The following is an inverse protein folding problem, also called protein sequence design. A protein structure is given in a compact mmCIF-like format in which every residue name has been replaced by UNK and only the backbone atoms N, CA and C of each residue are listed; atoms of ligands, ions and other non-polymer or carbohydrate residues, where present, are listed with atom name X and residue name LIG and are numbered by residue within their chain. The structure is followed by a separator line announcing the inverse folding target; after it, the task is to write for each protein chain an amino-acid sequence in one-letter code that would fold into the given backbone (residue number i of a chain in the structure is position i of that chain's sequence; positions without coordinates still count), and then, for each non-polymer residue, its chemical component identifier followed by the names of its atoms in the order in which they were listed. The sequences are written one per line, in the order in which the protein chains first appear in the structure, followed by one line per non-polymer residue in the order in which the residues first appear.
data_IF_483033973433
#
_entry.id   IF_483033973433
#
_cell.length_a   1.000
_cell.length_b   1.000
_cell.length_c   1.000
_cell.angle_alpha   90.00
_cell.angle_beta   90.00
_cell.angle_gamma   90.00
#
_symmetry.space_group_name_H-M   'P 1'
#
loop_
_entity.id
_entity.type
_entity.pdbx_description
1 polymer ?
#
# COMPACT_ATOMS: atom_id res chain seq x y z
N UNK A 1 -31.73 8.96 -18.17
CA UNK A 1 -30.20 9.20 -18.36
C UNK A 1 -29.79 9.38 -16.95
N UNK A 2 -29.01 8.60 -15.95
CA UNK A 2 -28.54 8.84 -15.13
C UNK A 2 -26.93 8.71 -15.43
N UNK A 3 -26.64 10.04 -15.56
CA UNK A 3 -25.30 10.50 -16.27
C UNK A 3 -24.65 10.52 -14.65
N UNK A 4 -24.55 9.19 -14.32
CA UNK A 4 -23.57 9.21 -13.08
C UNK A 4 -21.97 8.59 -12.81
N UNK A 5 -20.95 9.10 -13.83
CA UNK A 5 -20.34 8.50 -13.90
C UNK A 5 -19.21 8.05 -13.19
N UNK A 6 -19.16 7.13 -12.26
CA UNK A 6 -18.91 6.18 -11.84
C UNK A 6 -16.94 6.79 -12.27
N UNK A 7 -16.45 7.61 -12.11
CA UNK A 7 -14.95 7.85 -11.93
C UNK A 7 -14.58 7.65 -10.89
N UNK A 8 -14.38 6.18 -10.05
CA UNK A 8 -13.36 5.78 -9.72
C UNK A 8 -12.43 5.67 -10.34
N UNK A 9 -11.81 6.25 -10.79
CA UNK A 9 -10.56 6.62 -10.96
C UNK A 9 -9.81 6.07 -10.16
N UNK A 10 -8.87 4.77 -10.17
CA UNK A 10 -8.11 3.74 -9.70
C UNK A 10 -6.81 4.82 -9.35
N UNK A 11 -7.22 5.37 -8.21
CA UNK A 11 -6.05 6.21 -8.47
C UNK A 11 -5.13 5.31 -7.31
N UNK A 12 -3.73 5.23 -8.19
CA UNK A 12 -2.89 4.08 -8.54
C UNK A 12 -1.85 5.13 -7.84
N UNK A 13 -1.99 6.36 -7.22
CA UNK A 13 -0.99 7.22 -6.84
C UNK A 13 -1.25 7.59 -5.28
N UNK A 14 -2.44 7.21 -4.87
CA UNK A 14 -2.78 7.77 -3.68
C UNK A 14 -2.26 7.31 -2.64
N UNK A 15 -1.69 8.34 -1.83
CA UNK A 15 -0.84 7.71 -0.30
C UNK A 15 -1.70 7.65 0.88
N UNK A 16 -1.69 7.12 1.53
CA UNK A 16 -2.19 6.87 3.85
C UNK A 16 -1.24 6.79 4.38
N UNK A 17 -1.55 7.03 5.38
CA UNK A 17 -0.78 7.51 6.77
C UNK A 17 -1.11 5.61 7.58
N UNK A 18 -0.26 5.37 7.49
CA UNK A 18 -0.33 4.12 8.37
C UNK A 18 0.79 4.03 9.86
N UNK A 19 0.54 4.45 11.16
CA UNK A 19 1.62 3.80 12.15
C UNK A 19 2.96 4.82 11.62
N UNK A 20 2.90 6.27 11.95
CA UNK A 20 3.93 7.36 11.40
C UNK A 20 4.65 7.37 10.12
N UNK A 21 3.70 6.55 9.11
CA UNK A 21 4.54 5.85 7.63
C UNK A 21 4.00 6.65 6.73
N UNK A 22 3.99 7.38 5.84
CA UNK A 22 2.89 7.47 4.50
C UNK A 22 3.79 6.35 3.65
N UNK A 23 2.41 5.99 3.32
CA UNK A 23 2.50 4.79 2.28
C UNK A 23 1.94 5.02 0.98
N UNK A 24 2.35 4.32 -0.24
CA UNK A 24 1.17 3.85 -1.02
C UNK A 24 -0.18 3.13 -0.77
N UNK A 25 -1.28 3.70 -1.17
CA UNK A 25 -2.94 3.16 -0.97
C UNK A 25 -2.87 1.26 -1.65
N UNK A 26 -2.41 1.31 -2.51
CA UNK A 26 -2.29 0.44 -3.12
C UNK A 26 -1.61 -0.58 -2.85
N UNK A 27 -1.33 -1.90 -2.80
CA UNK A 27 -0.76 -2.72 -2.44
C UNK A 27 0.35 -3.46 -3.66
N UNK A 28 1.99 -2.76 -3.89
CA UNK A 28 2.31 -3.15 -5.14
C UNK A 28 2.22 -4.53 -5.54
N UNK A 29 1.96 -5.72 -5.51
CA UNK A 29 1.31 -6.77 -5.55
C UNK A 29 -0.02 -6.98 -6.44
N UNK A 30 -0.96 -7.27 -5.90
CA UNK A 30 -2.25 -7.34 -6.16
C UNK A 30 -3.42 -5.95 -5.90
N UNK A 31 -3.10 -4.84 -5.97
CA UNK A 31 -3.67 -3.68 -5.63
C UNK A 31 -4.34 -3.73 -4.16
N UNK A 32 -4.50 -4.72 -3.45
CA UNK A 32 -5.13 -4.79 -2.08
C UNK A 32 -5.24 -3.05 -1.28
N UNK A 33 -6.35 -2.88 -0.72
CA UNK A 33 -6.12 -1.53 -0.15
C UNK A 33 -5.48 -1.35 1.42
N UNK A 34 -4.42 -0.99 1.38
CA UNK A 34 -3.52 -1.04 2.72
C UNK A 34 -4.02 -0.25 3.44
N UNK A 35 -5.04 0.87 3.33
CA UNK A 35 -5.66 1.48 4.47
C UNK A 35 -6.76 0.32 5.26
N UNK A 36 -7.07 -0.56 4.53
CA UNK A 36 -7.66 -2.22 5.49
C UNK A 36 -7.13 -3.28 5.75
N UNK A 37 -6.20 -3.53 4.93
CA UNK A 37 -5.40 -4.70 5.10
C UNK A 37 -3.70 -4.34 5.42
N UNK A 38 -3.55 -3.19 5.24
CA UNK A 38 -1.71 -2.76 5.97
C UNK A 38 -1.64 -3.10 7.32
N UNK A 39 -0.97 -3.41 8.38
CA UNK A 39 -0.59 -3.65 9.19
C UNK A 39 0.94 -3.52 9.06
N UNK A 40 1.15 -2.03 10.31
CA UNK A 40 2.66 -1.79 10.33
C UNK A 40 2.96 -2.72 11.68
N UNK A 41 4.57 -3.02 11.66
CA UNK A 41 4.88 -3.35 13.02
C UNK A 41 6.24 -2.83 13.14
N UNK A 42 6.53 -1.98 13.99
CA UNK A 42 7.84 -1.03 13.66
C UNK A 42 8.35 -0.42 12.18
N UNK A 43 8.83 -1.02 11.52
CA UNK A 43 9.66 -0.73 10.24
C UNK A 43 9.05 -2.15 9.08
N UNK A 44 8.07 -2.86 9.19
CA UNK A 44 7.66 -4.05 8.22
C UNK A 44 6.37 -3.29 8.09
N UNK A 45 5.78 -3.41 6.89
CA UNK A 45 4.49 -3.45 6.60
C UNK A 45 4.09 -4.85 5.94
N UNK A 46 2.64 -5.41 6.49
CA UNK A 46 2.35 -6.05 6.32
C UNK A 46 0.90 -6.49 5.26
N UNK A 47 0.68 -6.49 4.12
CA UNK A 47 -0.44 -6.83 3.68
C UNK A 47 -1.36 -8.01 3.85
N UNK A 48 -2.28 -8.25 5.14
CA UNK A 48 -2.93 -9.62 5.31
C UNK A 48 -3.93 -10.13 4.70
N UNK A 49 -3.84 -9.70 3.04
CA UNK A 49 -4.53 -10.12 2.53
C UNK A 49 -4.04 -11.69 1.56
N UNK A 50 -2.59 -10.93 1.72
CA UNK A 50 -2.04 -11.74 0.40
C UNK A 50 -0.66 -12.41 1.44
N UNK A 51 -0.14 -11.87 2.21
CA UNK A 51 0.87 -12.25 3.05
C UNK A 51 2.21 -11.49 2.85
N UNK A 52 1.88 -10.55 1.77
CA UNK A 52 3.37 -9.74 1.26
C UNK A 52 3.65 -8.85 2.13
N UNK A 53 4.75 -8.83 2.55
CA UNK A 53 5.61 -7.44 3.50
C UNK A 53 7.02 -6.98 3.06
N UNK A 54 7.12 -5.84 3.17
CA UNK A 54 7.85 -4.67 2.96
C UNK A 54 8.60 -3.86 4.08
N UNK A 55 10.05 -3.73 3.90
CA UNK A 55 10.35 -3.08 4.81
C UNK A 55 10.03 -1.53 4.22
N UNK A 56 9.65 -0.67 5.50
CA UNK A 56 9.19 0.64 4.88
C UNK A 56 10.39 1.70 5.20
N UNK A 57 11.72 1.66 5.48
CA UNK A 57 12.80 1.73 5.46
C UNK A 57 13.25 2.62 3.89
N UNK A 58 13.37 1.38 3.63
CA UNK A 58 13.40 1.71 1.84
C UNK A 58 12.64 0.78 0.80
N UNK A 59 11.86 0.43 1.00
CA UNK A 59 10.63 0.08 -0.16
C UNK A 59 10.70 -1.41 -0.13
N UNK A 60 11.83 -1.97 -0.07
CA UNK A 60 11.98 -3.16 -0.04
C UNK A 60 10.98 -4.37 0.02
N UNK A 61 10.54 -4.80 -0.94
CA UNK A 61 9.51 -6.31 -1.18
C UNK A 61 10.45 -7.55 0.34
N UNK A 62 9.78 -8.12 1.39
CA UNK A 62 10.57 -9.02 1.77
C UNK A 62 10.60 -10.65 1.13
N UNK A 63 9.12 -10.67 0.91
CA UNK A 63 8.49 -11.95 0.47
C UNK A 63 8.75 -12.12 -0.74
N UNK A 64 9.21 -11.27 -1.85
CA UNK A 64 9.68 -11.82 -3.13
C UNK A 64 10.60 -10.95 -3.60
N UNK A 65 10.70 -11.02 -5.09
CA UNK A 65 11.98 -9.79 -5.45
C UNK A 65 11.13 -8.93 -6.47
N UNK A 66 11.21 -7.48 -6.33
CA UNK A 66 10.98 -6.42 -7.11
C UNK A 66 9.65 -5.80 -6.45
N UNK A 67 8.62 -5.81 -7.04
CA UNK A 67 7.32 -4.64 -6.38
C UNK A 67 7.41 -3.92 -5.23
N UNK A 68 8.67 -3.02 -5.30
CA UNK A 68 8.67 -1.65 -4.30
C UNK A 68 7.96 -1.13 -3.81
N UNK A 69 7.61 -0.59 -2.50
CA UNK A 69 6.46 -0.05 -1.76
C UNK A 69 6.74 0.94 -1.56
N UNK A 70 6.44 2.49 -2.11
CA UNK A 70 6.57 3.50 -2.13
C UNK A 70 6.43 3.98 0.01
N UNK A 71 7.37 4.24 0.50
CA UNK A 71 7.11 4.22 1.78
C UNK A 71 8.05 6.08 1.91
N UNK A 72 7.16 6.87 2.94
CA UNK A 72 8.38 7.79 3.68
C UNK A 72 7.85 7.54 4.58
N UNK A 73 8.89 8.43 5.88
CA UNK A 73 8.48 8.19 7.55
C UNK A 73 8.33 10.00 7.88
N UNK A 74 6.62 9.58 8.70
CA UNK A 74 6.61 11.14 8.97
C UNK A 74 6.98 12.09 9.85
#
# INVERSE_FOLDING_TARGET
YADGWFAETHDVSASITLDGWEVQRRCPHLKADLSKFGVVEGTTLTCNLHGWQWNLQNGRCLTSNGHPLRSRKL
#
